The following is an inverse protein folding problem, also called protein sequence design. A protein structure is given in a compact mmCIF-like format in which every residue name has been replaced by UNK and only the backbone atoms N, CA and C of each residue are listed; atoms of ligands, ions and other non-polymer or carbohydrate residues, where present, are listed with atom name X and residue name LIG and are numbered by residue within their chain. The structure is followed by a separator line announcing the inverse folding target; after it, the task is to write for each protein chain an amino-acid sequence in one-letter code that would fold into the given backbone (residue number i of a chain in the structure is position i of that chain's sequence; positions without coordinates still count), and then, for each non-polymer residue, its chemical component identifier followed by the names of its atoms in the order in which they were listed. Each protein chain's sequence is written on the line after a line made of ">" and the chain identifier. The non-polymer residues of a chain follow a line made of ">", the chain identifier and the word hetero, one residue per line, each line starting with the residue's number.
data_IF_057333379539
#
_entry.id   IF_057333379539
#
_cell.length_a   1.000
_cell.length_b   1.000
_cell.length_c   1.000
_cell.angle_alpha   90.00
_cell.angle_beta   90.00
_cell.angle_gamma   90.00
#
_symmetry.space_group_name_H-M   'P 1'
#
loop_
_entity.id
_entity.type
_entity.pdbx_description
1 polymer ?
#
# COMPACT_ATOMS: atom_id res chain seq x y z
N UNK A 1 13.15 34.54 -53.51
CA UNK A 1 14.24 33.51 -53.21
C UNK A 1 14.07 33.23 -51.40
N UNK A 2 13.78 33.86 -50.39
CA UNK A 2 13.73 33.95 -48.64
C UNK A 2 12.56 33.08 -48.15
N UNK A 3 11.72 32.44 -49.08
CA UNK A 3 10.56 31.58 -48.99
C UNK A 3 10.93 30.05 -48.69
N UNK A 4 12.08 29.69 -49.52
CA UNK A 4 12.20 28.28 -49.40
C UNK A 4 13.14 28.01 -48.57
N UNK A 5 14.01 28.93 -48.10
CA UNK A 5 14.18 28.43 -46.93
C UNK A 5 14.14 28.79 -45.43
N UNK A 6 13.03 29.30 -45.29
CA UNK A 6 12.01 28.97 -44.05
C UNK A 6 11.08 27.78 -43.94
N UNK A 7 11.09 27.52 -45.19
CA UNK A 7 9.93 25.67 -45.54
C UNK A 7 11.28 24.57 -45.05
N UNK A 8 12.36 25.29 -45.31
CA UNK A 8 13.61 23.59 -45.26
C UNK A 8 14.05 24.01 -43.78
N UNK A 9 14.14 24.96 -43.15
CA UNK A 9 14.05 25.45 -41.58
C UNK A 9 13.20 24.72 -41.12
N UNK A 10 11.91 24.99 -40.96
CA UNK A 10 11.13 24.39 -40.71
C UNK A 10 10.69 22.56 -40.57
N UNK A 11 10.94 22.24 -41.63
CA UNK A 11 11.18 20.87 -41.97
C UNK A 11 11.78 20.18 -41.44
N UNK A 12 13.07 20.91 -41.30
CA UNK A 12 14.45 20.56 -40.58
C UNK A 12 13.96 20.16 -39.10
N UNK A 13 13.44 21.29 -38.37
CA UNK A 13 12.74 21.24 -36.76
C UNK A 13 11.63 20.16 -36.76
N UNK A 14 11.20 20.03 -37.87
CA UNK A 14 9.76 19.11 -37.37
C UNK A 14 10.40 17.46 -37.09
N UNK A 15 11.52 17.13 -38.46
CA UNK A 15 12.19 16.01 -38.28
C UNK A 15 13.32 15.83 -36.99
N UNK A 16 13.56 16.63 -36.18
CA UNK A 16 14.54 16.81 -35.65
C UNK A 16 13.69 16.59 -34.30
N UNK A 17 12.42 17.07 -33.87
CA UNK A 17 11.23 17.16 -33.10
C UNK A 17 11.14 15.23 -32.88
N UNK A 18 10.62 14.71 -33.99
CA UNK A 18 10.27 13.35 -34.06
C UNK A 18 10.95 12.31 -33.94
N UNK A 19 12.23 12.76 -34.21
CA UNK A 19 13.42 11.91 -33.70
C UNK A 19 14.18 11.84 -32.61
N UNK A 20 13.54 13.17 -31.69
CA UNK A 20 13.43 12.87 -29.94
C UNK A 20 12.46 12.84 -29.36
N UNK A 21 11.55 12.15 -30.20
CA UNK A 21 10.06 11.65 -29.09
C UNK A 21 10.63 9.83 -28.65
N UNK A 22 11.73 9.70 -28.06
CA UNK A 22 12.15 8.40 -27.29
C UNK A 22 10.46 7.55 -27.07
N UNK A 23 10.30 6.01 -27.33
CA UNK A 23 9.16 5.59 -27.06
C UNK A 23 9.27 5.35 -25.53
N UNK A 24 8.34 5.96 -24.75
CA UNK A 24 7.95 5.69 -23.57
C UNK A 24 8.06 4.20 -23.11
N UNK A 25 9.29 3.36 -23.03
CA UNK A 25 9.12 1.82 -21.58
C UNK A 25 8.42 1.97 -20.83
N UNK A 26 7.02 2.26 -20.61
CA UNK A 26 6.11 2.07 -19.25
C UNK A 26 5.73 0.83 -18.69
N UNK A 27 5.95 -0.46 -20.07
CA UNK A 27 5.88 -1.59 -19.61
C UNK A 27 6.50 -1.81 -18.86
N UNK A 28 6.00 -2.77 -17.56
CA UNK A 28 6.64 -3.42 -16.90
C UNK A 28 7.57 -4.50 -17.43
N UNK A 29 8.46 -5.23 -17.05
CA UNK A 29 9.12 -6.75 -17.60
C UNK A 29 8.15 -7.47 -17.09
N UNK A 30 7.95 -8.17 -18.32
CA UNK A 30 7.33 -9.84 -17.97
C UNK A 30 7.46 -10.81 -17.13
N UNK A 31 8.99 -10.79 -16.32
CA UNK A 31 9.48 -11.27 -14.85
C UNK A 31 8.27 -10.62 -14.07
N UNK A 32 8.77 -9.57 -14.27
CA UNK A 32 7.60 -8.60 -12.43
C UNK A 32 6.20 -8.67 -12.68
N UNK A 33 5.95 -9.14 -14.02
CA UNK A 33 4.73 -9.45 -14.38
C UNK A 33 3.93 -10.61 -13.24
N UNK A 34 4.81 -11.58 -13.63
CA UNK A 34 4.70 -13.39 -13.28
C UNK A 34 4.75 -13.13 -11.87
N UNK A 35 5.11 -12.66 -10.71
CA UNK A 35 5.45 -12.39 -9.24
C UNK A 35 3.83 -12.01 -8.87
N UNK A 36 3.01 -11.17 -9.73
CA UNK A 36 1.43 -11.25 -9.31
C UNK A 36 0.62 -12.66 -9.13
N UNK A 37 0.10 -12.71 -8.09
CA UNK A 37 -0.62 -13.62 -7.87
C UNK A 37 0.18 -14.64 -6.90
N UNK A 38 1.41 -15.07 -7.31
CA UNK A 38 2.71 -15.59 -6.38
C UNK A 38 2.90 -14.92 -5.28
N UNK A 39 3.90 -14.29 -5.78
CA UNK A 39 4.70 -13.41 -4.63
C UNK A 39 4.31 -12.32 -3.90
N UNK A 40 3.58 -11.59 -5.01
CA UNK A 40 2.79 -10.31 -4.90
C UNK A 40 0.99 -10.61 -4.93
N UNK A 41 -0.19 -9.85 -4.06
CA UNK A 41 -1.06 -10.27 -4.21
C UNK A 41 -1.11 -9.54 -5.61
N UNK A 42 -2.31 -9.33 -6.05
CA UNK A 42 -3.08 -9.07 -7.28
C UNK A 42 -2.73 -7.33 -7.29
N UNK A 43 -3.06 -6.50 -6.36
CA UNK A 43 -2.41 -5.26 -6.18
C UNK A 43 -1.08 -5.31 -6.24
N UNK A 44 -0.13 -6.35 -6.16
CA UNK A 44 1.34 -5.84 -5.70
C UNK A 44 1.86 -5.41 -4.83
N UNK A 45 1.21 -6.03 -3.60
CA UNK A 45 1.44 -6.17 -2.01
C UNK A 45 2.23 -7.42 -2.28
N UNK A 46 3.54 -7.47 -0.83
CA UNK A 46 3.86 -8.89 -0.47
C UNK A 46 3.01 -10.51 -0.15
N UNK A 47 2.96 -10.98 -0.67
CA UNK A 47 1.80 -12.12 -0.13
C UNK A 47 2.54 -12.93 0.96
N UNK A 48 3.67 -12.84 1.03
CA UNK A 48 4.97 -13.64 2.81
C UNK A 48 3.84 -12.77 3.89
N UNK A 49 3.79 -13.64 4.93
CA UNK A 49 3.99 -13.16 6.40
C UNK A 49 5.35 -12.60 6.22
N UNK A 50 5.56 -12.36 7.69
CA UNK A 50 7.20 -11.66 8.25
C UNK A 50 7.58 -12.61 9.22
N UNK A 51 8.71 -12.98 9.08
CA UNK A 51 9.76 -13.38 9.51
C UNK A 51 9.54 -13.91 11.54
N UNK A 52 8.95 -12.68 12.00
CA UNK A 52 8.62 -12.93 13.69
C UNK A 52 6.57 -13.41 13.59
N UNK A 53 6.52 -13.81 12.41
CA UNK A 53 5.13 -14.55 12.71
C UNK A 53 4.06 -14.08 13.12
N UNK A 54 4.14 -12.37 12.93
CA UNK A 54 3.37 -11.32 13.61
C UNK A 54 2.51 -10.80 12.59
N UNK A 55 2.47 -11.21 11.30
CA UNK A 55 2.21 -10.91 10.06
C UNK A 55 1.70 -12.00 9.13
N UNK A 56 0.24 -12.55 9.09
CA UNK A 56 0.03 -13.64 8.51
C UNK A 56 0.85 -13.75 6.79
N UNK A 57 0.45 -14.66 6.24
CA UNK A 57 0.59 -14.92 4.85
C UNK A 57 -0.73 -14.49 4.24
N UNK A 58 -0.69 -13.80 2.99
CA UNK A 58 -2.30 -13.37 2.59
C UNK A 58 -2.92 -14.50 1.88
N UNK A 59 -4.12 -14.85 2.35
CA UNK A 59 -4.68 -16.25 1.90
C UNK A 59 -5.51 -16.18 0.81
N UNK A 60 -5.92 -14.97 0.21
CA UNK A 60 -6.86 -14.61 -0.76
C UNK A 60 -7.55 -13.50 -0.11
N UNK A 61 -8.23 -13.41 1.21
CA UNK A 61 -8.59 -12.67 2.55
C UNK A 61 -10.34 -12.84 2.11
N UNK A 62 -10.98 -12.08 2.69
CA UNK A 62 -12.29 -12.80 2.92
C UNK A 62 -13.26 -12.84 1.41
N UNK A 63 -13.84 -13.76 1.65
CA UNK A 63 -14.70 -14.33 0.59
C UNK A 63 -15.99 -13.71 0.85
N UNK A 64 -16.68 -12.57 0.87
CA UNK A 64 -17.48 -11.68 0.93
C UNK A 64 -17.88 -11.25 2.13
N UNK A 65 -19.05 -10.74 2.26
CA UNK A 65 -19.18 -9.79 3.58
C UNK A 65 -19.04 -10.66 4.78
N UNK A 66 -18.74 -9.69 6.05
CA UNK A 66 -18.87 -10.20 7.38
C UNK A 66 -20.26 -10.64 7.25
N UNK A 67 -20.24 -11.86 8.18
CA UNK A 67 -21.16 -12.35 8.82
C UNK A 67 -22.09 -11.12 9.39
N UNK A 68 -21.82 -10.51 10.44
CA UNK A 68 -22.89 -9.22 10.59
C UNK A 68 -23.08 -7.93 9.96
N UNK A 69 -22.72 -7.87 9.13
CA UNK A 69 -22.94 -7.33 8.22
C UNK A 69 -24.79 -7.89 7.54
N UNK A 70 -25.87 -6.60 7.57
CA UNK A 70 -26.84 -6.91 7.46
C UNK A 70 -27.21 -6.04 5.97
N UNK A 71 -26.43 -5.78 5.05
CA UNK A 71 -26.73 -4.81 4.21
C UNK A 71 -26.55 -3.03 5.12
N UNK A 72 -26.26 -1.90 3.93
CA UNK A 72 -25.93 -0.48 3.98
C UNK A 72 -24.75 0.05 3.57
N UNK A 73 -24.49 1.11 4.20
CA UNK A 73 -23.22 1.66 3.29
C UNK A 73 -22.10 1.52 4.72
N UNK A 74 -22.08 1.11 5.58
CA UNK A 74 -20.53 0.35 6.32
C UNK A 74 -20.74 -1.04 6.93
N UNK A 75 -19.42 -1.52 6.76
CA UNK A 75 -19.16 -2.96 7.24
C UNK A 75 -19.09 -3.17 8.79
N UNK A 76 -19.47 -4.18 8.99
CA UNK A 76 -19.58 -4.11 10.57
C UNK A 76 -17.73 -4.92 11.13
N UNK A 77 -17.55 -4.65 12.16
CA UNK A 77 -16.27 -5.60 12.27
C UNK A 77 -15.95 -6.87 12.11
N UNK A 78 -15.38 -7.28 11.31
CA UNK A 78 -15.55 -8.63 11.53
C UNK A 78 -14.62 -10.02 12.41
N UNK A 79 -14.24 -8.81 12.84
CA UNK A 79 -13.48 -10.04 14.26
C UNK A 79 -14.26 -9.20 15.89
N UNK A 80 -15.09 -9.54 15.75
CA UNK A 80 -15.84 -8.42 16.98
C UNK A 80 -15.03 -8.72 18.38
N UNK A 81 -14.52 -10.41 18.42
CA UNK A 81 -14.01 -10.82 19.43
C UNK A 81 -12.41 -10.79 19.96
N UNK A 82 -11.83 -10.05 18.62
CA UNK A 82 -10.32 -9.41 18.93
C UNK A 82 -10.20 -9.08 20.00
N UNK A 83 -9.09 -9.33 20.38
CA UNK A 83 -8.72 -8.55 22.28
C UNK A 83 -7.43 -8.41 22.07
N UNK A 84 -7.04 -7.02 22.87
CA UNK A 84 -5.71 -6.54 22.62
C UNK A 84 -4.78 -7.73 23.25
N UNK A 85 -3.74 -7.68 21.98
CA UNK A 85 -2.46 -9.08 23.18
C UNK A 85 -1.81 -8.01 23.72
N UNK A 86 -1.86 -6.09 23.58
CA UNK A 86 -0.85 -5.67 24.68
C UNK A 86 -1.52 -4.14 24.47
N UNK A 87 -1.22 -3.48 25.46
CA UNK A 87 -1.53 -2.00 25.28
C UNK A 87 0.27 -0.93 25.73
N UNK A 88 0.20 -0.30 24.64
CA UNK A 88 1.06 0.62 24.83
C UNK A 88 0.86 1.39 25.24
N UNK A 89 1.72 2.18 26.66
CA UNK A 89 1.06 3.40 27.46
C UNK A 89 2.26 4.10 27.33
N UNK A 90 2.42 5.01 27.74
CA UNK A 90 3.46 6.18 28.50
C UNK A 90 4.70 5.40 29.57
N UNK A 91 4.16 5.04 30.06
CA UNK A 91 5.00 3.75 30.85
C UNK A 91 5.89 2.93 30.65
N UNK A 92 5.21 1.74 29.35
CA UNK A 92 6.03 1.34 28.92
C UNK A 92 6.85 1.40 26.93
N UNK A 93 6.53 2.67 26.81
CA UNK A 93 7.41 2.98 25.44
C UNK A 93 8.29 2.97 25.17
N UNK A 94 9.20 2.95 26.20
CA UNK A 94 10.40 3.09 25.77
C UNK A 94 10.93 1.49 25.02
N UNK A 95 9.86 0.45 25.39
CA UNK A 95 10.14 -0.98 25.04
C UNK A 95 9.59 -1.14 23.39
N UNK A 96 8.94 -0.41 23.10
CA UNK A 96 8.76 -0.01 21.70
C UNK A 96 8.99 0.99 20.63
N UNK A 97 9.57 1.83 21.26
CA UNK A 97 10.03 2.93 20.27
C UNK A 97 10.27 2.67 18.74
N UNK A 98 11.53 1.78 19.17
CA UNK A 98 11.38 0.90 17.72
C UNK A 98 10.45 0.84 16.85
N UNK A 99 10.00 0.59 16.96
CA UNK A 99 8.05 0.69 16.57
C UNK A 99 7.18 1.14 16.10
N UNK A 100 7.76 2.41 15.95
CA UNK A 100 6.81 3.62 16.20
C UNK A 100 7.18 4.73 15.54
N UNK A 101 6.56 6.04 15.02
CA UNK A 101 6.95 6.65 14.08
C UNK A 101 6.87 7.94 15.02
N UNK A 102 7.67 8.98 15.20
CA UNK A 102 7.86 10.36 15.88
C UNK A 102 6.54 11.10 16.24
N UNK A 103 5.84 10.75 15.64
CA UNK A 103 4.34 11.18 15.57
C UNK A 103 3.92 10.52 16.52
N UNK A 104 4.06 9.26 16.71
CA UNK A 104 3.20 8.48 17.98
C UNK A 104 3.90 8.69 19.21
N UNK A 105 5.50 8.43 18.95
CA UNK A 105 6.15 8.56 20.66
C UNK A 105 5.74 9.95 20.87
N UNK A 106 5.27 11.60 20.13
CA UNK A 106 4.82 12.76 20.91
C UNK A 106 3.61 12.68 21.38
N UNK A 107 2.41 11.71 20.78
CA UNK A 107 0.97 11.61 21.24
C UNK A 107 1.60 10.96 23.01
N UNK A 108 2.27 10.13 22.76
CA UNK A 108 2.19 9.56 24.13
C UNK A 108 3.12 10.55 25.27
N UNK A 109 3.98 11.15 24.56
CA UNK A 109 4.30 12.46 25.68
C UNK A 109 3.65 13.67 25.55
N UNK A 110 2.98 13.96 25.19
CA UNK A 110 1.82 14.95 25.07
C UNK A 110 0.55 14.48 26.07
N UNK A 111 0.28 13.51 26.05
CA UNK A 111 -0.86 12.83 26.47
C UNK A 111 -0.75 11.37 27.67
N UNK A 112 0.47 11.51 28.62
CA UNK A 112 1.03 10.24 28.91
C UNK A 112 -0.05 9.47 29.67
N UNK A 113 -1.17 10.32 30.41
CA UNK A 113 -2.13 9.50 31.54
C UNK A 113 -3.54 9.41 30.43
N UNK A 114 -3.45 9.53 29.34
CA UNK A 114 -5.16 9.65 28.41
C UNK A 114 -4.48 8.42 27.09
N UNK A 115 -3.63 9.19 26.71
CA UNK A 115 -3.05 8.49 25.01
C UNK A 115 -2.80 7.29 25.64
N UNK A 116 -2.96 5.55 24.75
CA UNK A 116 -3.07 4.17 25.33
C UNK A 116 -2.91 4.03 23.32
N UNK A 117 -2.36 2.76 23.13
CA UNK A 117 -2.16 1.87 21.78
C UNK A 117 -2.43 0.82 22.21
N UNK A 118 -3.58 0.17 21.90
CA UNK A 118 -3.99 -1.34 22.15
C UNK A 118 -3.47 -1.86 20.67
N UNK A 119 -2.68 -2.97 20.80
CA UNK A 119 -2.13 -3.78 19.89
C UNK A 119 -2.92 -5.23 19.55
N UNK A 120 -3.58 -5.42 18.35
CA UNK A 120 -4.71 -6.47 18.26
C UNK A 120 -3.70 -7.47 17.40
N UNK A 121 -4.20 -8.89 16.87
CA UNK A 121 -3.87 -9.36 16.19
C UNK A 121 -3.34 -9.21 14.82
N UNK A 122 -2.35 -8.98 13.72
CA UNK A 122 -2.87 -8.77 12.76
C UNK A 122 -3.68 -9.59 11.88
N UNK A 123 -4.68 -9.31 11.00
CA UNK A 123 -5.31 -9.57 9.72
C UNK A 123 -4.91 -9.25 8.60
N UNK A 124 -5.44 -9.71 7.62
CA UNK A 124 -4.79 -9.59 6.37
C UNK A 124 -6.15 -10.08 5.60
N UNK A 125 -7.52 -9.14 5.80
CA UNK A 125 -8.79 -9.70 5.63
C UNK A 125 -8.94 -9.14 4.06
N UNK A 126 -8.13 -8.21 3.34
CA UNK A 126 -8.71 -7.81 2.25
C UNK A 126 -8.53 -8.71 1.54
N UNK A 127 -9.64 -8.82 0.55
CA UNK A 127 -9.89 -9.49 -0.81
C UNK A 127 -9.78 -8.47 -1.83
N UNK A 128 -9.27 -8.86 -2.69
CA UNK A 128 -9.42 -8.00 -4.21
C UNK A 128 -10.80 -8.18 -4.91
N UNK A 129 -11.82 -7.22 -5.46
CA UNK A 129 -12.79 -7.61 -6.24
C UNK A 129 -12.41 -8.33 -7.35
N UNK A 130 -13.07 -9.40 -7.59
CA UNK A 130 -13.14 -9.33 -9.68
C UNK A 130 -13.31 -8.40 -10.31
N UNK A 131 -12.74 -7.85 -11.39
CA UNK A 131 -12.28 -7.30 -12.73
C UNK A 131 -13.44 -7.67 -13.30
#
# INVERSE_FOLDING_TARGET
>A
MKSTHKLKLLAGAVLASTLAAAPAFAKVPPAEVAKLGNELTPSGAEVAGNADGTIPKWDGGMKGNPDCYKGGEFLCNPFPNDKPKFTITAQNLDQYKDKLSPGQIAMFEKYPDTYRMPVYETRRPYAMPDR
#
